data_IF_143865278491
#
_entry.id   IF_143865278491
#
_cell.length_a   1.000
_cell.length_b   1.000
_cell.length_c   1.000
_cell.angle_alpha   90.00
_cell.angle_beta   90.00
_cell.angle_gamma   90.00
#
_symmetry.space_group_name_H-M   'P 1'
#
loop_
_entity.id
_entity.type
_entity.pdbx_description
1 polymer ?
#
# COMPACT_ATOMS: atom_id res chain seq x y z
N UNK A 1 -51.48 -2.91 -8.26
CA UNK A 1 -52.16 -3.18 -7.98
C UNK A 1 -53.70 -2.93 -7.76
N UNK A 2 -54.56 -3.26 -8.03
CA UNK A 2 -56.09 -2.37 -8.28
C UNK A 2 -56.46 -1.79 -7.61
N UNK A 3 -57.35 -0.35 -7.38
CA UNK A 3 -57.13 0.56 -6.23
C UNK A 3 -57.80 -0.14 -5.84
N UNK A 4 -59.00 -0.74 -6.08
CA UNK A 4 -59.67 -1.76 -4.54
C UNK A 4 -58.93 -2.46 -3.42
N UNK A 5 -57.92 -3.61 -4.07
CA UNK A 5 -56.92 -3.87 -3.48
C UNK A 5 -56.01 -3.57 -3.06
N UNK A 6 -55.88 -1.95 -2.93
CA UNK A 6 -54.80 -1.59 -2.40
C UNK A 6 -56.06 -0.68 -0.91
N UNK A 7 -57.05 -0.01 -1.19
CA UNK A 7 -58.11 0.03 -0.37
C UNK A 7 -57.99 -1.04 0.54
N UNK A 8 -58.40 -2.61 0.70
CA UNK A 8 -58.52 -3.35 1.32
C UNK A 8 -57.33 -3.50 2.32
N UNK A 9 -56.07 -3.15 1.16
CA UNK A 9 -54.78 -3.15 2.24
C UNK A 9 -54.33 -1.95 3.11
N UNK A 10 -55.13 -0.95 2.98
CA UNK A 10 -55.00 0.10 3.18
C UNK A 10 -55.87 -0.33 4.80
N UNK A 11 -57.33 -0.60 4.51
CA UNK A 11 -58.22 -0.95 5.76
C UNK A 11 -57.55 -1.67 6.78
N UNK A 12 -57.34 -2.53 6.43
CA UNK A 12 -56.14 -3.77 6.97
C UNK A 12 -54.82 -3.34 7.20
N UNK A 13 -54.03 -2.54 7.07
CA UNK A 13 -52.89 -1.82 7.65
C UNK A 13 -53.65 -0.64 8.60
N UNK A 14 -54.85 0.08 8.71
CA UNK A 14 -54.97 0.38 9.83
C UNK A 14 -55.47 0.07 10.83
N UNK A 15 -56.22 -1.08 10.71
CA UNK A 15 -56.52 -1.87 11.76
C UNK A 15 -55.73 -2.99 12.44
N UNK A 16 -54.25 -2.78 11.69
CA UNK A 16 -53.14 -3.02 12.57
C UNK A 16 -52.99 -4.86 12.22
N UNK A 17 -53.44 -5.15 11.26
CA UNK A 17 -53.38 -6.94 10.83
C UNK A 17 -52.66 -7.10 9.79
N UNK A 18 -52.46 -6.29 9.36
CA UNK A 18 -51.20 -6.41 7.81
C UNK A 18 -49.65 -7.12 8.77
N UNK A 19 -49.18 -7.95 7.76
CA UNK A 19 -48.01 -8.45 7.49
C UNK A 19 -46.43 -7.69 6.77
N UNK A 20 -45.29 -7.99 7.33
CA UNK A 20 -44.42 -6.97 6.89
C UNK A 20 -44.31 -7.06 5.30
N UNK A 21 -44.80 -8.01 4.78
CA UNK A 21 -44.69 -8.16 2.92
C UNK A 21 -45.68 -7.90 2.62
N UNK A 22 -47.04 -7.51 3.68
CA UNK A 22 -48.14 -6.68 3.12
C UNK A 22 -47.96 -5.12 3.22
N UNK A 23 -47.46 -4.75 4.42
CA UNK A 23 -46.91 -3.42 4.49
C UNK A 23 -45.84 -2.59 3.31
N UNK A 24 -44.93 -3.54 3.35
CA UNK A 24 -43.89 -3.40 1.66
C UNK A 24 -44.52 -3.17 0.38
N UNK A 25 -45.84 -3.55 0.35
CA UNK A 25 -46.21 -3.46 -1.08
C UNK A 25 -46.91 -2.57 -0.93
N UNK A 26 -47.91 -1.93 0.36
CA UNK A 26 -49.01 -0.96 0.45
C UNK A 26 -48.21 0.57 0.41
N UNK A 27 -46.75 0.09 0.63
CA UNK A 27 -46.00 1.14 0.65
C UNK A 27 -45.36 1.55 -0.37
N UNK A 28 -44.63 0.72 -1.16
CA UNK A 28 -44.61 0.55 -2.96
C UNK A 28 -45.61 1.22 -3.32
N UNK A 29 -47.23 1.00 -3.20
CA UNK A 29 -48.41 0.93 -4.28
C UNK A 29 -48.60 2.99 -3.79
N UNK A 30 -48.00 3.18 -2.52
CA UNK A 30 -48.53 4.60 -2.08
C UNK A 30 -47.45 5.51 -2.21
N UNK A 31 -46.66 5.16 -2.65
CA UNK A 31 -45.56 6.08 -3.05
C UNK A 31 -44.99 6.49 -4.35
N UNK A 32 -45.92 5.86 -5.39
CA UNK A 32 -46.38 5.98 -6.43
C UNK A 32 -46.76 7.47 -7.54
N UNK A 33 -46.21 7.78 -8.19
CA UNK A 33 -46.51 9.46 -8.70
C UNK A 33 -47.83 9.09 -8.89
N UNK A 34 -48.69 8.11 -9.11
CA UNK A 34 -49.92 8.52 -9.91
C UNK A 34 -50.96 7.68 -8.51
N UNK A 35 -50.27 7.95 -7.23
CA UNK A 35 -51.15 7.82 -6.22
C UNK A 35 -52.11 8.90 -6.03
N UNK A 36 -53.26 8.63 -5.73
CA UNK A 36 -54.20 9.57 -5.44
C UNK A 36 -53.83 10.17 -4.54
N UNK A 37 -54.47 11.20 -3.78
CA UNK A 37 -54.36 12.62 -2.84
C UNK A 37 -54.36 11.62 -1.30
N UNK A 38 -55.68 10.76 -1.49
CA UNK A 38 -55.96 9.96 -0.08
C UNK A 38 -55.25 9.27 0.52
N UNK A 39 -54.29 8.34 -0.20
CA UNK A 39 -53.50 7.81 0.24
C UNK A 39 -51.93 8.39 0.77
N UNK A 40 -51.78 9.74 0.02
CA UNK A 40 -50.84 10.72 1.65
C UNK A 40 -50.80 10.21 2.70
N UNK A 41 -52.01 10.55 3.28
CA UNK A 41 -51.93 10.19 4.67
C UNK A 41 -51.31 9.15 5.21
N UNK A 42 -51.45 7.77 4.09
CA UNK A 42 -51.23 6.33 5.01
C UNK A 42 -49.65 6.71 4.56
N UNK A 43 -49.48 6.86 3.27
CA UNK A 43 -47.43 7.64 2.77
C UNK A 43 -47.12 7.69 4.15
N UNK A 44 -47.51 8.88 4.82
CA UNK A 44 -46.91 9.38 5.98
C UNK A 44 -46.50 8.30 6.94
N UNK A 45 -47.84 7.69 7.17
CA UNK A 45 -48.11 6.62 8.47
C UNK A 45 -46.89 5.77 8.00
N UNK A 46 -46.70 4.87 6.99
CA UNK A 46 -46.25 4.16 7.16
C UNK A 46 -44.21 4.50 7.42
N UNK A 47 -44.26 5.59 7.12
CA UNK A 47 -42.75 6.55 7.40
C UNK A 47 -41.51 6.07 6.72
N UNK A 48 -40.80 5.37 6.99
CA UNK A 48 -39.49 4.81 6.20
C UNK A 48 -39.72 4.00 5.14
N UNK A 49 -41.16 3.28 5.28
CA UNK A 49 -41.30 2.52 4.56
C UNK A 49 -41.36 2.53 2.79
N UNK A 50 -42.08 4.11 3.13
CA UNK A 50 -42.38 5.01 2.07
C UNK A 50 -41.47 5.83 1.17
N UNK A 51 -40.36 5.91 2.22
CA UNK A 51 -38.99 6.47 1.34
C UNK A 51 -39.25 6.48 -0.25
N UNK A 52 -38.91 8.15 -0.87
CA UNK A 52 -39.27 8.33 -2.16
C UNK A 52 -38.78 7.75 -3.03
N UNK A 53 -39.10 7.04 -4.11
CA UNK A 53 -38.09 6.46 -5.46
C UNK A 53 -37.02 6.97 -5.65
N UNK A 54 -37.02 8.16 -5.64
CA UNK A 54 -36.00 9.73 -5.74
C UNK A 54 -34.70 9.15 -4.39
N UNK A 55 -35.11 9.42 -3.29
CA UNK A 55 -34.54 9.03 -2.14
C UNK A 55 -33.75 7.81 -1.75
N UNK A 56 -34.45 6.78 -1.99
CA UNK A 56 -33.74 5.27 -2.16
C UNK A 56 -32.87 4.99 -3.16
N UNK A 57 -32.92 5.64 -4.26
CA UNK A 57 -32.00 5.91 -5.51
C UNK A 57 -31.03 6.52 -5.11
N UNK A 58 -30.99 7.65 -5.01
CA UNK A 58 -30.22 9.09 -4.11
C UNK A 58 -29.12 8.03 -2.94
N UNK A 59 -29.89 7.28 -2.48
CA UNK A 59 -28.81 7.11 -1.30
C UNK A 59 -27.93 5.27 -1.79
N UNK A 60 -28.94 4.47 -2.64
CA UNK A 60 -28.31 3.38 -3.09
C UNK A 60 -26.69 3.91 -4.38
N UNK A 61 -27.09 4.94 -5.13
CA UNK A 61 -26.22 5.52 -5.93
C UNK A 61 -25.33 6.50 -4.64
N UNK A 62 -25.27 6.62 -3.69
CA UNK A 62 -24.46 7.71 -2.74
C UNK A 62 -23.23 6.26 -2.13
N UNK A 63 -24.32 5.37 -1.29
CA UNK A 63 -23.20 4.10 -1.54
C UNK A 63 -22.69 3.28 -2.12
N UNK A 64 -23.56 3.19 -3.57
CA UNK A 64 -22.28 2.76 -4.50
C UNK A 64 -21.03 3.46 -5.05
N UNK A 65 -21.20 4.95 -4.90
CA UNK A 65 -20.32 6.02 -5.54
C UNK A 65 -19.15 5.68 -4.39
N UNK A 66 -19.48 5.99 -3.23
CA UNK A 66 -18.33 6.10 -1.44
C UNK A 66 -17.99 4.40 -1.44
N UNK A 67 -18.49 3.27 -2.71
CA UNK A 67 -17.24 2.32 -2.63
C UNK A 67 -16.43 2.64 -3.59
N UNK A 68 -16.55 2.99 -4.89
CA UNK A 68 -15.58 2.91 -5.69
C UNK A 68 -14.66 4.17 -5.39
N UNK A 69 -15.43 5.17 -5.10
CA UNK A 69 -14.32 6.02 -4.31
C UNK A 69 -13.32 5.73 -3.57
N UNK A 70 -13.60 5.55 -2.63
CA UNK A 70 -12.80 4.66 -1.08
C UNK A 70 -11.57 3.95 -1.75
N UNK A 71 -11.89 3.34 -2.54
CA UNK A 71 -11.19 2.17 -3.38
C UNK A 71 -10.12 2.79 -4.34
N UNK A 72 -10.86 3.47 -4.84
CA UNK A 72 -9.79 4.73 -6.11
C UNK A 72 -8.69 5.53 -5.25
N UNK A 73 -9.08 6.00 -3.88
CA UNK A 73 -8.25 7.17 -2.94
C UNK A 73 -7.29 6.60 -2.31
N UNK A 74 -7.65 5.27 -1.95
CA UNK A 74 -6.74 4.60 -1.13
C UNK A 74 -5.31 3.57 -2.26
N UNK A 75 -5.74 3.39 -3.81
CA UNK A 75 -4.25 2.92 -4.74
C UNK A 75 -3.67 4.21 -4.98
N UNK A 76 -3.75 5.26 -4.97
CA UNK A 76 -3.74 7.05 -4.84
C UNK A 76 -2.40 6.99 -4.01
N UNK A 77 -2.83 6.87 -2.68
CA UNK A 77 -1.94 6.91 -1.63
C UNK A 77 -0.84 6.41 -1.63
N UNK A 78 -0.55 4.96 -1.91
CA UNK A 78 0.16 4.16 -1.91
C UNK A 78 1.33 4.00 -2.52
N UNK A 79 0.90 4.73 -4.19
CA UNK A 79 1.87 5.08 -5.06
C UNK A 79 2.45 5.91 -4.56
N UNK A 80 1.97 7.05 -4.09
CA UNK A 80 2.54 8.70 -3.65
C UNK A 80 4.00 8.16 -2.87
N UNK A 81 3.91 7.69 -2.05
CA UNK A 81 4.99 6.79 -0.95
C UNK A 81 6.39 6.37 -2.01
N UNK A 82 5.80 5.27 -2.27
CA UNK A 82 7.02 4.54 -3.60
C UNK A 82 7.44 5.51 -4.23
N UNK A 83 6.83 6.34 -4.97
CA UNK A 83 8.00 7.45 -5.55
C UNK A 83 8.43 8.60 -4.81
N UNK A 84 8.10 8.71 -3.60
CA UNK A 84 8.97 9.54 -2.65
C UNK A 84 9.64 8.74 -1.95
N UNK A 85 9.64 7.61 -1.61
CA UNK A 85 11.01 6.78 -1.68
C UNK A 85 11.97 6.23 -2.79
N UNK A 86 11.41 5.97 -3.63
CA UNK A 86 12.49 5.94 -4.40
C UNK A 86 12.98 7.07 -4.92
N UNK A 87 12.27 8.42 -5.01
CA UNK A 87 13.79 9.69 -5.62
C UNK A 87 14.42 9.70 -4.14
N UNK A 88 14.08 9.83 -2.85
CA UNK A 88 14.95 9.71 -2.26
C UNK A 88 16.01 9.21 -1.99
N UNK A 89 16.25 7.92 -1.70
CA UNK A 89 17.46 6.85 -2.09
C UNK A 89 18.16 7.29 -3.59
N UNK A 90 17.49 7.48 -4.50
CA UNK A 90 18.14 7.50 -5.75
C UNK A 90 19.05 9.16 -5.71
N UNK A 91 18.83 10.18 -5.17
CA UNK A 91 19.08 11.02 -4.92
C UNK A 91 20.44 10.66 -3.27
N UNK A 92 19.73 10.00 -2.41
CA UNK A 92 21.19 9.44 -1.74
C UNK A 92 22.04 8.51 -2.18
N UNK A 93 21.69 8.00 -3.08
CA UNK A 93 22.70 6.87 -3.58
C UNK A 93 23.74 7.78 -4.80
N UNK A 94 23.86 8.67 -4.80
CA UNK A 94 24.56 9.45 -5.83
C UNK A 94 25.77 10.55 -4.85
N UNK A 95 25.15 10.52 -4.05
CA UNK A 95 26.26 10.62 -2.56
C UNK A 95 27.67 9.93 -2.09
N UNK A 96 27.34 8.75 -1.95
CA UNK A 96 27.79 7.92 -1.75
C UNK A 96 29.02 6.92 -2.77
N UNK A 97 29.01 7.86 -3.55
CA UNK A 97 30.69 8.04 -4.19
C UNK A 97 31.47 9.16 -3.41
N UNK A 98 31.70 8.78 -1.78
CA UNK A 98 32.80 9.77 -0.99
C UNK A 98 34.16 9.01 -0.74
N UNK A 99 34.65 9.72 -1.61
CA UNK A 99 35.95 9.70 -1.16
C UNK A 99 36.36 8.23 -0.18
N UNK A 100 36.92 7.00 -0.88
CA UNK A 100 37.95 6.24 -0.32
C UNK A 100 39.66 6.85 -0.42
N UNK A 101 39.69 7.87 0.03
CA UNK A 101 41.10 8.09 0.10
C UNK A 101 42.18 7.14 -0.10
N UNK A 102 43.04 6.70 -0.50
CA UNK A 102 43.77 5.60 0.00
C UNK A 102 44.87 6.58 0.75
N UNK A 103 45.15 5.62 2.24
CA UNK A 103 45.94 6.23 2.95
C UNK A 103 47.16 4.68 3.04
N UNK A 104 48.50 5.57 3.50
CA UNK A 104 49.76 4.82 3.56
C UNK A 104 49.95 5.58 4.94
N UNK A 105 50.33 4.61 5.86
CA UNK A 105 51.28 5.16 6.80
C UNK A 105 52.75 5.22 6.75
N UNK A 106 53.70 5.52 6.10
CA UNK A 106 55.28 5.49 6.10
C UNK A 106 56.44 6.05 7.23
N UNK A 107 56.74 5.71 8.07
CA UNK A 107 57.86 6.45 9.01
C UNK A 107 56.97 7.41 9.65
N UNK A 108 55.95 7.58 10.26
CA UNK A 108 55.55 8.31 10.95
C UNK A 108 54.66 9.02 10.22
N UNK A 109 54.29 9.65 8.70
CA UNK A 109 53.87 10.39 8.21
C UNK A 109 52.68 10.10 7.15
N UNK A 110 51.90 10.63 7.05
CA UNK A 110 50.70 10.34 6.08
C UNK A 110 50.68 10.73 4.90
N UNK A 111 50.67 9.86 4.07
CA UNK A 111 50.60 9.61 2.65
C UNK A 111 49.68 9.53 2.08
N UNK A 112 48.90 10.87 1.35
CA UNK A 112 47.53 10.25 0.61
C UNK A 112 47.49 10.47 -0.99
N UNK A 113 48.55 10.21 -1.09
CA UNK A 113 49.18 10.05 -2.55
C UNK A 113 48.57 8.88 -3.45
N UNK A 114 47.53 8.87 -4.09
CA UNK A 114 47.48 7.20 -4.64
C UNK A 114 48.29 6.20 -5.23
N UNK A 115 49.13 7.00 -6.11
CA UNK A 115 50.54 7.11 -7.02
C UNK A 115 51.55 6.00 -6.06
N UNK A 116 51.62 6.86 -5.23
CA UNK A 116 52.87 6.56 -4.66
C UNK A 116 52.71 5.32 -3.60
N UNK A 117 51.44 5.39 -3.06
CA UNK A 117 50.79 4.30 -2.16
C UNK A 117 50.94 3.09 -2.90
N UNK A 118 50.41 2.91 -3.99
CA UNK A 118 50.17 2.11 -4.77
C UNK A 118 51.74 0.90 -5.40
N UNK A 119 52.58 2.32 -5.41
CA UNK A 119 53.87 1.82 -5.88
C UNK A 119 54.81 1.08 -4.65
N UNK A 120 54.85 1.73 -3.79
CA UNK A 120 55.13 1.37 -2.42
C UNK A 120 54.62 0.11 -1.72
N UNK A 121 52.91 0.27 -2.29
CA UNK A 121 52.56 -1.49 -1.76
C UNK A 121 53.35 -2.61 -2.59
N UNK A 122 53.49 -2.23 -3.60
CA UNK A 122 53.76 -3.33 -4.95
C UNK A 122 55.39 -3.43 -4.51
N UNK A 123 56.23 -2.14 -3.82
CA UNK A 123 57.28 -2.45 -3.59
C UNK A 123 57.68 -3.50 -2.63
N UNK A 124 56.71 -3.48 -1.55
CA UNK A 124 56.61 -4.38 -0.01
C UNK A 124 56.14 -5.66 -0.62
N UNK A 125 55.00 -6.07 -1.77
CA UNK A 125 54.98 -7.52 -1.97
C UNK A 125 56.19 -7.94 -3.25
N UNK A 126 56.50 -7.05 -3.71
CA UNK A 126 58.21 -7.70 -4.48
C UNK A 126 59.24 -7.98 -3.30
N UNK A 127 59.50 -7.08 -2.52
CA UNK A 127 60.30 -7.32 -1.14
C UNK A 127 60.30 -8.96 -0.24
N UNK A 128 59.24 -8.63 -0.42
CA UNK A 128 58.75 -10.51 0.79
C UNK A 128 58.86 -11.19 -0.22
N UNK A 129 58.65 -11.02 -1.83
CA UNK A 129 58.46 -12.28 -2.89
C UNK A 129 59.98 -13.06 -3.05
N UNK A 130 60.86 -11.47 -2.88
CA UNK A 130 62.10 -11.79 -3.54
C UNK A 130 62.94 -12.04 -2.63
N UNK A 131 63.04 -12.00 -1.50
CA UNK A 131 63.48 -12.48 0.79
C UNK A 131 63.61 -14.02 0.59
N UNK A 132 61.74 -14.35 -0.18
CA UNK A 132 61.25 -16.08 0.24
C UNK A 132 62.17 -16.57 -1.24
N UNK A 133 62.20 -15.99 -1.87
CA UNK A 133 63.50 -16.79 -3.21
C UNK A 133 64.29 -16.59 -2.71
N UNK A 134 65.00 -15.89 -2.44
CA UNK A 134 66.37 -16.06 -1.72
C UNK A 134 66.96 -16.82 -0.44
N UNK A 135 65.79 -17.14 0.27
CA UNK A 135 66.07 -18.70 1.14
C UNK A 135 65.46 -19.68 0.52
N UNK A 136 66.34 -20.39 -0.17
CA UNK A 136 66.32 -21.86 -0.38
C UNK A 136 67.06 -22.63 0.62
N UNK A 137 65.93 -22.05 2.12
CA UNK A 137 66.37 -23.85 3.20
C UNK A 137 66.15 -24.46 2.74
N UNK A 138 67.17 -25.17 2.62
CA UNK A 138 67.58 -26.64 2.22
C UNK A 138 66.70 -27.87 3.36
N UNK A 139 65.52 -28.18 2.67
CA UNK A 139 64.86 -29.07 3.62
C UNK A 139 64.86 -29.97 3.75
N UNK A 140 66.17 -30.70 2.96
CA UNK A 140 66.73 -32.33 3.27
C UNK A 140 67.11 -32.70 4.48
N UNK A 141 67.97 -31.36 5.23
CA UNK A 141 68.33 -31.79 6.75
C UNK A 141 67.16 -31.93 7.94
N UNK A 142 66.12 -31.93 7.70
CA UNK A 142 65.15 -32.29 8.47
C UNK A 142 64.58 -33.61 9.01
N UNK A 143 64.93 -34.55 8.47
CA UNK A 143 64.27 -35.92 8.15
C UNK A 143 65.59 -36.82 8.53
N UNK A 144 66.78 -36.72 9.62
CA UNK A 144 67.48 -37.62 9.80
C UNK A 144 68.19 -37.73 11.12
N UNK A 145 66.79 -37.43 12.29
CA UNK A 145 66.87 -37.99 13.29
C UNK A 145 66.16 -39.06 13.86
N UNK A 146 66.71 -40.74 13.45
CA UNK A 146 66.50 -41.68 14.20
C UNK A 146 67.87 -42.14 14.53
N UNK A 147 67.96 -42.41 15.74
CA UNK A 147 67.03 -43.61 15.98
C UNK A 147 66.81 -44.13 17.44
#
# INVERSE_FOLDING_TARGET
MDRNEVNKLIDKYLEGVTTPEEERRLAYEVSRKDAPAEWKAIGAMLGQLTLDEAEYDEEMTRRRNRSIWTRRIGWAMAASIVVVAGIGLWLNSRQDKQDYECIAYVDGEVITDETRVLAMAEDAVCDIFTTASESDIDIDAMYNIEP
#
